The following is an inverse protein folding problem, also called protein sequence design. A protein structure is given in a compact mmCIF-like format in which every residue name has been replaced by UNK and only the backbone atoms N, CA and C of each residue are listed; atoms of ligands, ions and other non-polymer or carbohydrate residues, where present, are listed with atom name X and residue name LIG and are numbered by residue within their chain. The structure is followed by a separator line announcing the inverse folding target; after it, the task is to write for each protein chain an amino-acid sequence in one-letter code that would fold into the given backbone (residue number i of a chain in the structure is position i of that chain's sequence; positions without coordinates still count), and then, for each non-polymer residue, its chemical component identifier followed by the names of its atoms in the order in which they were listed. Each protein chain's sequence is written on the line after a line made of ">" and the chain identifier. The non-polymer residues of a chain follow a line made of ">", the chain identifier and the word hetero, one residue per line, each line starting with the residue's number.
data_IF_769171022264
#
_entry.id   IF_769171022264
#
_cell.length_a   1.000
_cell.length_b   1.000
_cell.length_c   1.000
_cell.angle_alpha   90.00
_cell.angle_beta   90.00
_cell.angle_gamma   90.00
#
_symmetry.space_group_name_H-M   'P 1'
#
loop_
_entity.id
_entity.type
_entity.pdbx_description
1 polymer ?
#
# COMPACT_ATOMS: atom_id res chain seq x y z
N UNK A 1 10.15 -1.49 -1.21
CA UNK A 1 10.10 -1.96 0.18
C UNK A 1 8.70 -2.46 0.43
N UNK A 2 8.76 -3.86 1.36
CA UNK A 2 7.44 -4.61 1.77
C UNK A 2 7.51 -5.26 2.95
N UNK A 3 8.58 -4.23 3.54
CA UNK A 3 8.61 -5.27 4.97
C UNK A 3 7.90 -4.04 6.23
N UNK A 4 7.22 -3.98 6.54
CA UNK A 4 6.53 -2.99 7.96
C UNK A 4 6.47 -3.51 9.23
N UNK A 5 6.90 -2.73 10.22
CA UNK A 5 6.88 -2.83 11.91
C UNK A 5 5.46 -2.62 12.14
N UNK A 6 4.97 -3.65 12.70
CA UNK A 6 3.31 -3.50 13.82
C UNK A 6 3.49 -3.03 14.86
N UNK A 7 3.05 -1.62 15.22
CA UNK A 7 3.26 -0.66 16.50
C UNK A 7 2.00 -1.08 17.12
N UNK A 8 2.29 -0.83 18.23
CA UNK A 8 0.55 -0.94 19.64
C UNK A 8 0.94 0.24 20.35
N UNK A 9 -0.08 1.39 19.21
CA UNK A 9 0.30 2.66 19.79
C UNK A 9 -0.62 2.78 21.29
N UNK A 10 -0.42 4.30 21.84
CA UNK A 10 -0.99 4.61 23.25
C UNK A 10 -2.51 4.70 23.08
N UNK A 11 -3.08 4.52 22.27
CA UNK A 11 -4.37 4.41 21.97
C UNK A 11 -5.25 3.11 21.96
N UNK A 12 -4.60 2.15 22.03
CA UNK A 12 -4.59 1.52 21.39
C UNK A 12 -4.99 0.51 19.87
N UNK A 13 -4.41 1.45 19.04
CA UNK A 13 -4.45 1.10 17.88
C UNK A 13 -3.64 0.62 17.33
N UNK A 14 -3.29 0.07 15.98
CA UNK A 14 -2.43 -0.07 15.26
C UNK A 14 -2.10 0.09 13.99
N UNK A 15 -0.73 0.99 14.26
CA UNK A 15 -0.18 1.28 13.04
C UNK A 15 1.09 0.32 12.80
N UNK A 16 1.13 0.75 11.20
CA UNK A 16 2.36 -0.03 9.93
C UNK A 16 3.47 0.56 9.72
N UNK A 17 4.32 0.85 10.11
CA UNK A 17 5.44 1.62 9.49
C UNK A 17 6.69 1.21 8.63
N UNK A 18 6.63 1.56 7.60
CA UNK A 18 7.89 1.44 6.55
C UNK A 18 9.13 0.67 7.80
N UNK A 19 9.57 -0.68 7.60
CA UNK A 19 11.20 -0.74 8.27
C UNK A 19 11.93 0.07 7.57
N UNK A 20 12.39 0.76 6.85
CA UNK A 20 13.57 1.47 5.73
C UNK A 20 13.21 3.35 5.93
N UNK A 21 11.78 3.15 6.05
CA UNK A 21 11.29 4.52 5.98
C UNK A 21 10.57 4.99 7.07
N UNK A 22 11.93 5.51 8.15
CA UNK A 22 10.94 5.91 10.00
C UNK A 22 9.94 7.11 9.68
N UNK A 23 9.51 6.95 10.31
CA UNK A 23 7.86 8.05 10.45
C UNK A 23 6.85 7.74 8.92
N UNK A 24 7.46 7.02 8.04
CA UNK A 24 6.13 6.59 6.80
C UNK A 24 5.39 5.31 7.56
N UNK A 25 4.14 5.97 7.67
CA UNK A 25 3.18 4.68 7.39
C UNK A 25 2.05 4.60 6.52
N UNK A 26 1.23 3.44 7.00
CA UNK A 26 0.31 3.15 6.02
C UNK A 26 -1.04 3.41 6.20
N UNK A 27 -1.57 4.34 5.30
CA UNK A 27 -2.53 4.69 5.42
C UNK A 27 -3.93 5.49 4.66
N UNK A 28 -4.72 5.49 5.20
CA UNK A 28 -6.16 5.48 4.11
C UNK A 28 -6.59 7.06 4.71
N UNK A 29 -7.01 7.78 3.97
CA UNK A 29 -8.37 8.69 3.66
C UNK A 29 -9.41 8.07 4.34
N UNK A 30 -10.21 8.76 4.74
CA UNK A 30 -11.91 8.68 5.25
C UNK A 30 -12.69 8.15 4.03
N UNK A 31 -12.50 8.60 2.66
CA UNK A 31 -13.10 7.70 1.27
C UNK A 31 -12.36 6.60 1.35
N UNK A 32 -11.24 6.03 2.40
CA UNK A 32 -10.71 4.42 1.61
C UNK A 32 -9.34 5.13 0.52
N UNK A 33 -8.98 5.74 0.03
CA UNK A 33 -8.11 5.97 -0.73
C UNK A 33 -6.70 6.31 -0.08
N UNK A 34 -5.86 5.59 -0.92
CA UNK A 34 -4.45 5.52 -0.20
C UNK A 34 -3.90 7.00 -0.12
N UNK A 35 -2.89 7.34 0.89
CA UNK A 35 -2.27 8.50 1.13
C UNK A 35 -0.98 8.22 1.10
N UNK A 36 -0.09 9.12 0.70
CA UNK A 36 1.26 9.06 0.49
C UNK A 36 2.00 9.11 1.70
N UNK A 37 2.77 8.36 1.84
CA UNK A 37 3.34 7.92 2.80
C UNK A 37 4.19 9.33 3.40
N UNK A 38 4.58 10.24 2.75
CA UNK A 38 5.47 11.32 3.26
C UNK A 38 4.78 12.50 3.44
N UNK A 39 3.38 12.34 3.58
CA UNK A 39 1.97 13.32 4.44
C UNK A 39 1.25 12.49 5.93
N UNK A 40 1.83 10.90 6.20
CA UNK A 40 1.67 10.76 7.06
C UNK A 40 2.42 11.19 8.61
N UNK A 41 1.52 10.69 9.77
CA UNK A 41 2.40 10.97 11.03
C UNK A 41 1.08 10.52 12.09
N UNK A 42 2.21 9.61 13.27
CA UNK A 42 1.31 8.58 13.94
C UNK A 42 -0.18 9.30 14.61
N UNK A 43 -0.19 10.36 14.79
CA UNK A 43 -1.69 11.12 15.53
C UNK A 43 -2.70 10.89 14.65
N UNK A 44 -2.33 10.44 13.20
CA UNK A 44 -3.99 10.84 12.36
C UNK A 44 -4.41 9.60 12.69
N UNK A 45 -5.70 9.67 12.15
CA UNK A 45 -6.73 8.37 12.31
C UNK A 45 -6.34 8.20 10.97
N UNK A 46 -6.09 8.37 9.93
CA UNK A 46 -5.86 7.47 8.82
C UNK A 46 -4.57 6.60 9.01
N UNK A 47 -4.11 6.63 10.21
CA UNK A 47 -2.71 5.62 9.72
C UNK A 47 -3.54 4.81 11.01
N UNK A 48 -4.27 4.21 11.63
CA UNK A 48 -5.13 3.99 12.86
C UNK A 48 -5.39 2.97 12.18
N UNK A 49 -5.46 1.40 12.66
CA UNK A 49 -5.74 0.01 12.02
C UNK A 49 -6.51 -0.44 13.10
N UNK A 50 -7.36 -1.78 12.75
CA UNK A 50 -7.79 -2.75 13.83
C UNK A 50 -7.74 -3.85 13.22
N UNK A 51 -7.39 -4.89 13.68
CA UNK A 51 -6.94 -6.29 13.20
C UNK A 51 -8.05 -6.98 13.23
N UNK A 52 -8.89 -7.65 12.09
CA UNK A 52 -10.13 -8.01 12.40
C UNK A 52 -9.71 -9.79 12.36
N UNK A 53 -9.89 -10.50 12.25
CA UNK A 53 -10.13 -11.75 12.29
C UNK A 53 -11.23 -12.14 10.70
N UNK A 54 -10.31 -12.82 10.13
CA UNK A 54 -10.99 -13.25 8.78
C UNK A 54 -12.03 -13.81 9.12
N UNK A 55 -13.47 -13.49 7.79
CA UNK A 55 -14.47 -14.41 8.12
C UNK A 55 -14.64 -15.16 7.01
N UNK A 56 -15.19 -16.37 6.84
CA UNK A 56 -15.16 -16.59 5.38
C UNK A 56 -13.76 -17.56 5.17
N UNK A 57 -13.96 -18.17 3.88
CA UNK A 57 -12.59 -18.84 3.02
C UNK A 57 -11.38 -17.86 2.91
N UNK A 58 -10.00 -18.11 3.54
CA UNK A 58 -9.10 -17.15 3.53
C UNK A 58 -8.94 -16.92 1.83
N UNK A 59 -8.83 -15.65 1.43
CA UNK A 59 -8.56 -14.86 0.49
C UNK A 59 -7.34 -15.09 -0.42
N UNK A 60 -6.47 -15.36 0.24
CA UNK A 60 -5.25 -15.89 -0.37
C UNK A 60 -5.26 -17.60 0.31
N UNK A 61 -4.60 -18.18 -0.83
CA UNK A 61 -3.97 -19.67 -0.61
C UNK A 61 -3.57 -19.44 0.80
N UNK A 62 -3.35 -19.60 2.18
CA UNK A 62 -2.38 -19.90 3.27
C UNK A 62 -3.49 -21.31 3.34
N UNK A 63 -3.42 -22.04 2.13
CA UNK A 63 -3.39 -23.27 2.13
C UNK A 63 -2.01 -23.71 2.94
N UNK A 64 -1.99 -24.70 3.73
CA UNK A 64 -0.70 -25.40 3.82
C UNK A 64 0.43 -25.93 2.89
N UNK A 65 -0.22 -26.04 1.45
CA UNK A 65 0.08 -26.80 0.35
C UNK A 65 0.32 -25.12 -0.35
N UNK A 66 1.69 -25.14 -0.79
CA UNK A 66 2.22 -23.83 -2.13
C UNK A 66 1.28 -24.44 -3.06
N UNK A 67 0.66 -23.66 -3.91
CA UNK A 67 0.26 -22.93 -5.16
C UNK A 67 1.63 -22.63 -5.59
N UNK A 68 1.40 -23.43 -6.76
CA UNK A 68 2.32 -22.82 -7.67
C UNK A 68 2.30 -21.21 -8.44
N UNK A 69 2.96 -20.55 -8.07
CA UNK A 69 2.95 -19.20 -8.66
C UNK A 69 2.20 -19.22 -10.36
N UNK A 70 1.12 -18.17 -10.83
CA UNK A 70 1.23 -18.44 -12.32
C UNK A 70 1.32 -16.86 -12.71
N UNK A 71 2.32 -16.98 -14.11
CA UNK A 71 2.93 -15.94 -14.12
C UNK A 71 1.79 -15.30 -15.43
N UNK A 72 0.96 -14.27 -14.88
CA UNK A 72 0.32 -13.84 -15.86
C UNK A 72 1.27 -12.88 -16.74
N UNK A 73 1.16 -13.21 -18.12
CA UNK A 73 1.89 -12.83 -19.21
C UNK A 73 0.98 -11.19 -19.29
N UNK A 74 0.79 -10.55 -18.98
CA UNK A 74 0.80 -9.15 -20.28
C UNK A 74 1.07 -8.69 -21.33
N UNK A 75 0.42 -8.69 -22.58
CA UNK A 75 1.06 -8.42 -23.40
C UNK A 75 1.95 -7.33 -23.63
N UNK A 76 2.93 -6.40 -24.30
CA UNK A 76 4.02 -5.07 -23.70
C UNK A 76 2.91 -4.40 -24.84
N UNK A 77 2.37 -3.59 -23.16
CA UNK A 77 1.59 -2.13 -24.24
C UNK A 77 2.69 -1.46 -24.36
N UNK A 78 2.90 -0.71 -26.01
CA UNK A 78 3.13 -0.08 -26.21
C UNK A 78 3.48 1.00 -25.90
N UNK A 79 4.35 1.87 -24.72
CA UNK A 79 3.93 3.28 -24.58
C UNK A 79 4.03 3.79 -25.20
N UNK A 80 2.52 4.89 -25.24
CA UNK A 80 2.65 5.43 -25.99
C UNK A 80 3.20 6.83 -25.96
N UNK A 81 3.73 7.37 -27.21
CA UNK A 81 4.87 8.14 -27.27
C UNK A 81 4.56 9.36 -26.54
N UNK A 82 4.67 10.51 -25.75
CA UNK A 82 4.26 11.57 -25.56
C UNK A 82 4.36 12.67 -26.62
N UNK A 83 3.46 13.04 -26.74
CA UNK A 83 3.49 14.05 -28.02
C UNK A 83 4.06 15.61 -27.23
N UNK A 84 5.89 15.76 -27.40
CA UNK A 84 6.10 17.20 -26.69
C UNK A 84 5.65 18.03 -27.93
N UNK A 85 4.89 18.75 -28.33
CA UNK A 85 4.85 19.56 -28.86
C UNK A 85 6.04 21.02 -28.42
N UNK A 86 6.51 20.90 -29.38
CA UNK A 86 7.92 22.07 -29.15
C UNK A 86 7.06 23.43 -28.82
N UNK A 87 7.63 24.27 -27.86
CA UNK A 87 7.13 25.52 -27.45
C UNK A 87 8.02 26.71 -28.59
N UNK A 88 6.90 27.23 -29.58
CA UNK A 88 7.53 27.91 -30.55
C UNK A 88 7.75 29.12 -29.08
N UNK A 89 8.93 29.81 -29.31
CA UNK A 89 8.80 30.91 -28.42
C UNK A 89 8.75 31.93 -29.67
N UNK A 90 7.94 33.07 -29.25
CA UNK A 90 7.65 34.32 -30.15
C UNK A 90 7.44 35.41 -28.84
#
# INVERSE_FOLDING_TARGET
>A
DCIFTEIVLENNYTAFQNAKYEGWYVAFSRKGRPIKASKTRENQREVHFIKRLHKGPLPFPNSDQPKHFEFISFPPTRRAKRNRKPHSAS
#
